data_IF_286930661840
#
_entry.id   IF_286930661840
#
_cell.length_a   1.000
_cell.length_b   1.000
_cell.length_c   1.000
_cell.angle_alpha   90.00
_cell.angle_beta   90.00
_cell.angle_gamma   90.00
#
_symmetry.space_group_name_H-M   'P 1'
#
loop_
_entity.id
_entity.type
_entity.pdbx_description
1 polymer ?
#
# COMPACT_ATOMS: atom_id res chain seq x y z
N UNK A 1 27.39 9.82 14.30
CA UNK A 1 26.48 9.15 13.88
C UNK A 1 26.58 8.37 12.53
N UNK A 2 27.34 7.02 12.16
CA UNK A 2 27.40 6.57 11.19
C UNK A 2 26.31 5.59 11.45
N UNK A 3 24.83 5.63 10.62
CA UNK A 3 24.08 4.45 10.98
C UNK A 3 24.82 3.39 9.94
N UNK A 4 24.59 2.21 10.59
CA UNK A 4 25.11 1.06 10.58
C UNK A 4 24.14 -0.04 10.53
N UNK A 5 23.07 0.38 9.47
CA UNK A 5 21.63 -0.91 8.91
C UNK A 5 21.98 -0.60 7.55
N UNK A 6 22.81 -1.03 6.88
CA UNK A 6 22.43 -1.48 5.44
C UNK A 6 22.29 -2.85 4.96
N UNK A 7 21.07 -3.36 5.87
CA UNK A 7 20.20 -4.46 5.63
C UNK A 7 20.24 -4.02 3.72
N UNK A 8 20.63 -4.44 3.02
CA UNK A 8 19.97 -4.25 1.58
C UNK A 8 18.96 -5.60 1.28
N UNK A 9 18.22 -4.45 1.00
CA UNK A 9 17.00 -5.02 0.86
C UNK A 9 16.98 -5.35 -0.57
N UNK A 10 17.13 -6.64 -0.77
CA UNK A 10 17.16 -7.06 -1.86
C UNK A 10 16.39 -7.39 -3.10
N UNK A 11 15.80 -6.39 -3.44
CA UNK A 11 15.13 -6.04 -4.66
C UNK A 11 15.53 -6.24 -6.08
N UNK A 12 16.60 -7.20 -6.13
CA UNK A 12 16.74 -7.66 -7.40
C UNK A 12 15.86 -8.31 -8.25
N UNK A 13 14.70 -9.15 -7.12
CA UNK A 13 13.64 -10.06 -7.35
C UNK A 13 12.80 -9.34 -8.20
N UNK A 14 12.54 -8.17 -8.27
CA UNK A 14 11.37 -7.48 -7.63
C UNK A 14 10.87 -6.18 -9.14
N UNK A 15 12.07 -6.23 -10.16
CA UNK A 15 12.01 -5.96 -11.50
C UNK A 15 13.40 -6.31 -12.45
N UNK A 16 12.95 -6.61 -13.76
CA UNK A 16 13.95 -6.59 -15.18
C UNK A 16 15.01 -5.53 -15.33
N UNK A 17 15.23 -4.47 -14.30
CA UNK A 17 15.80 -3.52 -14.23
C UNK A 17 17.40 -3.74 -13.65
N UNK A 18 18.18 -3.59 -14.33
CA UNK A 18 19.72 -3.24 -13.45
C UNK A 18 19.71 -2.39 -13.01
N UNK A 19 18.85 -1.21 -12.56
CA UNK A 19 19.30 -0.49 -11.37
C UNK A 19 18.04 -0.59 -10.48
N UNK A 20 19.00 -0.77 -9.04
CA UNK A 20 17.90 -1.30 -7.67
C UNK A 20 16.88 0.26 -7.92
N UNK A 21 15.10 0.02 -7.58
CA UNK A 21 14.62 0.77 -7.80
C UNK A 21 14.89 1.23 -6.46
N UNK A 22 14.22 2.86 -6.45
CA UNK A 22 14.47 3.49 -5.09
C UNK A 22 13.03 3.64 -4.63
N UNK A 23 13.28 4.19 -3.49
CA UNK A 23 12.15 4.09 -2.01
C UNK A 23 11.41 5.94 -2.79
N UNK A 24 10.21 5.89 -3.19
CA UNK A 24 9.34 6.68 -3.45
C UNK A 24 8.74 7.63 -2.58
N UNK A 25 7.79 6.58 -1.72
CA UNK A 25 6.72 7.21 -0.80
C UNK A 25 7.34 6.30 0.37
N UNK A 26 7.12 6.91 1.83
CA UNK A 26 7.08 6.39 2.86
C UNK A 26 5.63 6.57 3.84
N UNK A 27 5.20 5.67 4.59
CA UNK A 27 4.40 5.92 5.64
C UNK A 27 4.92 5.77 7.09
N UNK A 28 4.72 6.19 8.37
CA UNK A 28 5.41 6.03 9.64
C UNK A 28 4.22 5.14 10.53
N UNK A 29 4.16 4.36 10.74
CA UNK A 29 2.98 3.82 11.73
C UNK A 29 2.77 4.48 13.42
N UNK A 30 1.36 5.17 13.69
CA UNK A 30 1.23 6.20 14.32
C UNK A 30 1.60 5.63 16.00
N UNK A 31 1.68 4.03 15.99
CA UNK A 31 1.63 3.64 17.75
C UNK A 31 2.86 2.78 17.75
N UNK A 32 3.22 2.04 16.39
CA UNK A 32 4.39 1.18 16.77
C UNK A 32 5.44 1.68 15.29
N UNK A 33 6.65 0.64 16.16
CA UNK A 33 7.69 1.04 15.52
C UNK A 33 8.19 0.24 13.92
N UNK A 34 6.91 0.41 13.34
CA UNK A 34 6.97 0.20 12.01
C UNK A 34 6.64 1.51 10.14
N UNK A 35 7.55 1.49 9.50
CA UNK A 35 7.54 2.14 8.37
C UNK A 35 6.87 1.09 6.78
N UNK A 36 6.19 1.52 6.38
CA UNK A 36 6.00 1.58 5.56
C UNK A 36 6.53 1.98 3.93
N UNK A 37 6.85 1.38 3.21
CA UNK A 37 7.81 1.67 2.13
C UNK A 37 6.98 1.64 0.77
N UNK A 38 6.57 2.41 -0.78
CA UNK A 38 7.02 2.33 -1.99
C UNK A 38 8.06 2.06 -2.64
N UNK A 39 8.27 0.72 -3.11
CA UNK A 39 9.15 0.99 -4.16
C UNK A 39 9.25 0.22 -5.38
N UNK A 40 8.86 0.57 -6.80
CA UNK A 40 8.11 0.36 -7.67
C UNK A 40 6.78 -0.02 -7.18
N UNK A 41 6.43 -1.00 -7.95
CA UNK A 41 4.93 -1.32 -7.94
C UNK A 41 4.40 -2.00 -6.31
N UNK A 42 5.55 -2.30 -5.15
CA UNK A 42 5.20 -2.73 -4.25
C UNK A 42 4.80 -1.98 -2.95
N UNK A 43 4.61 -1.97 -2.05
CA UNK A 43 4.25 -1.50 -0.75
C UNK A 43 5.56 -2.41 0.01
N UNK A 44 5.61 -2.16 0.97
CA UNK A 44 6.84 -3.34 1.58
C UNK A 44 6.50 -2.52 3.42
N UNK A 45 6.35 -3.55 3.89
CA UNK A 45 6.51 -3.18 5.49
C UNK A 45 7.76 -3.94 6.19
N UNK A 46 8.18 -2.96 7.00
CA UNK A 46 9.54 -3.27 7.62
C UNK A 46 9.60 -2.72 8.94
N UNK A 47 10.25 -3.10 10.26
CA UNK A 47 10.53 -3.04 11.49
C UNK A 47 11.32 -1.60 11.23
N UNK A 48 10.94 -0.88 11.90
CA UNK A 48 11.89 0.50 11.99
C UNK A 48 13.05 0.25 12.17
N UNK A 49 13.22 -0.81 14.05
CA UNK A 49 14.00 -0.28 14.24
C UNK A 49 15.47 -1.24 14.09
N UNK A 50 15.18 -2.55 13.19
CA UNK A 50 16.43 -3.06 12.58
C UNK A 50 16.56 -3.14 11.51
N UNK A 51 15.88 -2.18 10.38
CA UNK A 51 15.32 -2.27 8.90
C UNK A 51 14.75 -3.70 8.04
N UNK A 52 14.29 -4.40 8.83
CA UNK A 52 14.09 -5.79 8.52
C UNK A 52 12.61 -5.78 7.89
N UNK A 53 12.63 -6.25 6.47
CA UNK A 53 11.32 -6.58 5.67
C UNK A 53 10.93 -7.16 6.75
N UNK A 54 8.94 -7.09 6.89
CA UNK A 54 8.01 -7.84 7.47
C UNK A 54 7.37 -8.53 6.30
N UNK A 55 7.31 -7.80 5.44
CA UNK A 55 6.13 -8.21 4.66
C UNK A 55 6.17 -7.01 3.08
N UNK A 56 5.16 -7.55 2.38
CA UNK A 56 5.27 -6.79 1.16
C UNK A 56 4.09 -7.04 0.05
N UNK A 57 3.27 -6.34 -0.38
CA UNK A 57 1.87 -5.95 -1.53
C UNK A 57 2.17 -5.48 -2.39
N UNK A 58 2.13 -6.96 -4.01
CA UNK A 58 2.26 -5.87 -5.13
C UNK A 58 1.13 -5.43 -5.47
N UNK A 59 0.91 -3.82 -5.30
CA UNK A 59 -0.37 -2.64 -5.52
C UNK A 59 -0.76 -2.80 -7.28
N UNK A 60 0.45 -3.02 -8.16
CA UNK A 60 0.51 -3.08 -10.19
C UNK A 60 0.38 -1.45 -10.14
N UNK A 61 0.97 -0.80 -9.40
CA UNK A 61 0.65 0.65 -10.17
C UNK A 61 2.08 1.57 -9.03
N UNK A 62 2.75 2.22 -9.09
CA UNK A 62 3.48 2.37 -8.23
C UNK A 62 2.36 3.53 -7.42
N UNK A 63 3.06 4.22 -6.20
CA UNK A 63 2.66 5.00 -5.15
C UNK A 63 2.95 6.45 -4.76
N UNK A 64 2.10 7.29 -5.05
CA UNK A 64 2.05 8.81 -5.04
C UNK A 64 1.90 9.35 -3.46
N UNK A 65 1.14 8.84 -2.53
CA UNK A 65 1.32 9.03 -1.65
C UNK A 65 0.63 7.98 -0.68
N UNK A 66 0.58 7.84 0.75
CA UNK A 66 0.20 6.64 1.58
C UNK A 66 0.33 6.93 2.92
N UNK A 67 -0.75 6.63 3.86
CA UNK A 67 -0.69 6.81 5.14
C UNK A 67 -1.22 5.33 5.67
N UNK A 68 -0.50 5.32 6.81
CA UNK A 68 -1.35 4.06 7.46
C UNK A 68 -2.71 4.34 8.11
N UNK A 69 -3.64 3.13 8.17
CA UNK A 69 -5.26 3.76 8.57
C UNK A 69 -4.70 3.92 9.78
N UNK A 70 -5.65 4.77 10.65
CA UNK A 70 -5.64 4.81 11.95
C UNK A 70 -6.42 4.30 12.67
N UNK A 71 -7.30 2.63 12.18
CA UNK A 71 -8.14 1.89 12.80
C UNK A 71 -6.64 0.53 13.10
N UNK A 72 -7.20 -0.26 14.19
CA UNK A 72 -6.02 -1.52 14.73
C UNK A 72 -5.82 -2.12 13.69
N UNK A 73 -4.54 -2.62 13.29
CA UNK A 73 -4.17 -3.06 12.16
C UNK A 73 -3.52 -2.77 11.29
N UNK A 74 -2.52 -4.02 10.96
CA UNK A 74 -1.10 -3.43 9.30
C UNK A 74 -1.57 -3.02 8.35
N UNK A 75 -2.00 -1.64 8.01
CA UNK A 75 -3.19 -1.30 7.07
C UNK A 75 -2.42 0.23 6.65
N UNK A 76 -2.26 0.11 5.14
CA UNK A 76 -2.02 1.39 4.73
C UNK A 76 -2.71 1.79 3.40
N UNK A 77 -3.27 2.72 3.46
CA UNK A 77 -4.43 3.53 2.52
C UNK A 77 -3.16 4.31 1.61
N UNK A 78 -3.02 3.88 0.00
CA UNK A 78 -2.39 4.43 -1.06
C UNK A 78 -3.47 4.99 -2.09
N UNK A 79 -2.65 6.06 -2.53
CA UNK A 79 -3.01 6.80 -3.69
C UNK A 79 -2.06 6.34 -4.76
N UNK A 80 -2.68 6.17 -5.80
CA UNK A 80 -1.70 5.40 -7.19
C UNK A 80 -1.08 6.38 -8.35
N UNK A 81 -0.45 5.79 -9.47
CA UNK A 81 -0.50 6.80 -10.34
C UNK A 81 -1.59 6.91 -11.15
N UNK A 82 -2.18 5.88 -11.43
CA UNK A 82 -3.24 5.43 -12.10
C UNK A 82 -4.13 5.95 -11.33
N UNK A 83 -4.46 6.76 -10.43
CA UNK A 83 -5.36 7.84 -9.24
C UNK A 83 -6.26 6.65 -8.85
N UNK A 84 -6.27 5.51 -8.41
CA UNK A 84 -7.18 4.71 -7.96
C UNK A 84 -6.66 5.22 -6.58
N UNK A 85 -7.46 4.84 -5.43
CA UNK A 85 -6.92 4.73 -4.05
C UNK A 85 -6.98 3.21 -3.43
N UNK A 86 -6.58 2.82 -2.77
CA UNK A 86 -6.59 1.70 -2.23
C UNK A 86 -5.99 1.34 -0.41
N UNK A 87 -6.39 0.41 -0.17
CA UNK A 87 -6.59 -0.20 1.29
C UNK A 87 -5.42 -1.60 0.89
N UNK A 88 -4.40 -1.65 2.04
CA UNK A 88 -3.58 -2.54 1.70
C UNK A 88 -3.43 -2.98 3.11
N UNK A 89 -3.90 -4.53 3.03
CA UNK A 89 -3.63 -5.21 4.58
C UNK A 89 -2.44 -6.20 4.52
N UNK A 90 -1.63 -5.33 5.32
CA UNK A 90 -0.61 -6.76 5.45
C UNK A 90 -0.34 -8.00 6.37
N UNK A 91 -1.55 -8.30 7.44
CA UNK A 91 -1.78 -9.21 7.76
C UNK A 91 -2.62 -10.26 7.10
N UNK A 92 -3.72 -9.64 6.20
CA UNK A 92 -4.20 -11.02 5.24
C UNK A 92 -3.71 -10.79 3.76
N UNK A 93 -2.22 -9.96 3.51
CA UNK A 93 -1.97 -9.74 1.85
C UNK A 93 -2.92 -9.53 1.29
N UNK A 94 -3.78 -8.77 1.06
CA UNK A 94 -5.09 -8.39 0.53
C UNK A 94 -5.23 -6.72 0.21
N UNK A 95 -5.54 -6.45 -1.45
CA UNK A 95 -5.99 -5.42 -1.50
C UNK A 95 -7.25 -5.29 -1.76
N UNK A 96 -7.99 -3.82 -1.74
CA UNK A 96 -9.07 -3.10 -1.90
C UNK A 96 -8.85 -1.90 -2.48
N UNK A 97 -9.84 -1.93 -3.67
CA UNK A 97 -10.15 -0.44 -4.54
C UNK A 97 -10.97 0.63 -3.47
N UNK A 98 -10.70 1.40 -3.03
CA UNK A 98 -11.29 2.55 -2.06
C UNK A 98 -12.00 3.49 -3.13
N UNK A 99 -11.38 3.68 -4.63
CA UNK A 99 -11.77 4.85 -5.31
C UNK A 99 -10.95 4.19 -6.81
N UNK A 100 -12.07 4.61 -7.72
CA UNK A 100 -11.05 4.62 -9.22
C UNK A 100 -11.97 5.41 -10.25
N UNK A 101 -10.87 6.36 -10.56
CA UNK A 101 -10.99 7.49 -11.64
C UNK A 101 -12.35 7.19 -12.57
N UNK A 102 -12.92 6.14 -12.92
CA UNK A 102 -13.92 5.50 -14.45
C UNK A 102 -14.46 3.99 -13.55
N UNK A 103 -15.69 3.82 -13.98
CA UNK A 103 -16.61 4.62 -14.64
C UNK A 103 -18.12 4.90 -13.74
N UNK A 104 -18.14 6.45 -13.93
CA UNK A 104 -19.48 6.77 -13.42
C UNK A 104 -20.37 6.14 -14.82
N UNK A 105 -20.76 4.99 -14.33
CA UNK A 105 -22.32 4.68 -15.13
C UNK A 105 -22.95 2.86 -14.08
N UNK A 106 -23.64 3.19 -13.29
CA UNK A 106 -24.66 2.60 -13.18
C UNK A 106 -25.71 3.62 -13.24
N UNK A 107 -26.78 3.58 -13.65
CA UNK A 107 -27.78 3.72 -13.58
C UNK A 107 -28.52 3.41 -12.69
N UNK A 108 -28.71 4.28 -11.40
CA UNK A 108 -29.61 3.44 -10.37
C UNK A 108 -30.84 3.31 -11.30
N UNK A 109 -31.07 2.09 -11.43
CA UNK A 109 -32.40 1.05 -11.14
C UNK A 109 -33.37 1.36 -9.64
N UNK A 110 -34.27 2.25 -9.92
CA UNK A 110 -34.62 2.30 -9.13
C UNK A 110 -36.06 1.30 -8.83
N UNK A 111 -35.20 -0.34 -8.73
CA UNK A 111 -35.95 -1.63 -8.25
C UNK A 111 -35.66 -2.29 -7.37
N UNK A 112 -36.13 -1.53 -6.10
CA UNK A 112 -36.52 -2.35 -4.79
C UNK A 112 -37.60 -2.18 -4.34
N UNK A 113 -39.02 -2.75 -4.64
CA UNK A 113 -40.09 -2.53 -3.89
C UNK A 113 -40.59 -2.48 -3.04
N UNK A 114 -40.97 -1.47 -2.50
CA UNK A 114 -41.25 -1.02 -1.13
C UNK A 114 -42.68 -2.37 -0.97
N UNK A 115 -42.23 -3.14 0.09
CA UNK A 115 -43.23 -3.96 0.71
C UNK A 115 -42.73 -4.22 2.06
N UNK A 116 -42.67 -3.87 3.45
CA UNK A 116 -43.01 -4.31 4.74
C UNK A 116 -44.70 -4.23 4.91
N UNK A 117 -45.40 -5.12 4.50
CA UNK A 117 -47.10 -5.29 5.76
C UNK A 117 -46.51 -5.21 7.15
#
# INVERSE_FOLDING_TARGET
>A
MEWTTVQHLDLRHVGRSSKPLQPHAAAFHPHQALVAVAIGNYIIEMDALTGCKISSIDIGTPVVRMSYSPTSGHSVVAILEDCTIRSCDFDAEQTCVLHSPEKKTEQISSDTKSIWL
#
